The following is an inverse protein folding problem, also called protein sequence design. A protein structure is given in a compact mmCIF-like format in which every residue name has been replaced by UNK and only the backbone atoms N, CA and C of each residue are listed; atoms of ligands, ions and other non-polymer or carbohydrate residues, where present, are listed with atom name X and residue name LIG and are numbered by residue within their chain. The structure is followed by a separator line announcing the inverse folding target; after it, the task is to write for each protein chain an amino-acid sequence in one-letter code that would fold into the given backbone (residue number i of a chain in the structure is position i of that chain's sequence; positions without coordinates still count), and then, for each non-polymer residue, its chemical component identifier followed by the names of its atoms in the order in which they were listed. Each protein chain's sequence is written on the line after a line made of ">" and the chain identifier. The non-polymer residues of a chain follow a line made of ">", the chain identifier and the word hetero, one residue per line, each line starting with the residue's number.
data_IF_841248389033
#
_entry.id   IF_841248389033
#
_cell.length_a   1.000
_cell.length_b   1.000
_cell.length_c   1.000
_cell.angle_alpha   90.00
_cell.angle_beta   90.00
_cell.angle_gamma   90.00
#
_symmetry.space_group_name_H-M   'P 1'
#
loop_
_entity.id
_entity.type
_entity.pdbx_description
1 polymer ?
#
# COMPACT_ATOMS: atom_id res chain seq x y z
N UNK A 1 -1.10 3.95 1.89
CA UNK A 1 -0.47 4.91 1.30
C UNK A 1 -0.46 4.31 -0.71
N UNK A 2 0.47 3.38 -0.53
CA UNK A 2 0.54 2.48 -2.00
C UNK A 2 -0.90 2.36 -2.90
N UNK A 3 -2.06 2.13 -2.54
CA UNK A 3 -3.13 1.75 -2.91
C UNK A 3 -3.76 3.37 -3.34
N UNK A 4 -3.65 4.55 -2.46
CA UNK A 4 -3.44 5.85 -3.32
C UNK A 4 -2.74 6.16 -4.66
N UNK A 5 -1.43 5.91 -4.25
CA UNK A 5 -0.81 6.39 -5.47
C UNK A 5 -1.21 5.65 -6.82
N UNK A 6 -1.04 4.12 -7.14
CA UNK A 6 -1.40 3.40 -7.87
C UNK A 6 -2.70 3.76 -8.85
N UNK A 7 -3.85 4.49 -7.85
CA UNK A 7 -4.74 5.36 -8.30
C UNK A 7 -5.00 6.46 -9.19
N UNK A 8 -3.97 6.89 -8.42
CA UNK A 8 -3.59 8.30 -8.57
C UNK A 8 -2.80 8.44 -10.25
N UNK A 9 -1.66 6.75 -10.13
CA UNK A 9 -0.87 6.90 -11.62
C UNK A 9 -2.07 6.59 -12.96
N UNK A 10 -2.68 5.84 -12.88
CA UNK A 10 -3.52 5.41 -13.96
C UNK A 10 -5.09 4.65 -13.35
N UNK A 11 -6.58 5.43 -14.24
CA UNK A 11 -7.37 5.43 -13.52
C UNK A 11 -7.77 3.79 -13.97
N UNK A 12 -7.14 3.06 -15.11
CA UNK A 12 -7.67 1.95 -16.12
C UNK A 12 -7.02 0.58 -14.74
N UNK A 13 -6.32 1.26 -13.99
CA UNK A 13 -5.63 0.24 -12.68
C UNK A 13 -6.43 -0.04 -11.40
N UNK A 14 -7.01 -1.35 -11.46
CA UNK A 14 -7.89 -1.55 -10.28
C UNK A 14 -7.19 -2.17 -9.20
N UNK A 15 -6.94 -1.30 -8.08
CA UNK A 15 -6.27 -1.10 -6.42
C UNK A 15 -6.82 -1.85 -5.74
N UNK A 16 -6.51 -2.88 -5.04
CA UNK A 16 -7.37 -3.36 -3.36
C UNK A 16 -5.87 -3.73 -2.78
N UNK A 17 -6.59 -3.39 -1.54
CA UNK A 17 -5.55 -2.96 -0.16
C UNK A 17 -5.80 -4.10 0.61
N UNK A 18 -5.81 -4.67 1.65
CA UNK A 18 -6.06 -5.80 2.32
C UNK A 18 -4.67 -5.77 3.58
N UNK A 19 -5.34 -6.39 4.74
CA UNK A 19 -4.19 -6.58 5.77
C UNK A 19 -4.31 -8.07 6.25
N UNK A 20 -3.72 -8.23 7.31
CA UNK A 20 -3.77 -9.81 8.09
C UNK A 20 -4.49 -9.04 9.27
N UNK A 21 -4.50 -8.08 9.45
CA UNK A 21 -4.78 -7.54 11.03
C UNK A 21 -5.19 -6.18 11.10
N UNK A 22 -6.25 -6.15 10.05
CA UNK A 22 -6.47 -4.32 9.61
C UNK A 22 -7.17 -3.64 10.72
N UNK A 23 -6.94 -2.51 10.85
CA UNK A 23 -7.29 -1.56 11.62
C UNK A 23 -8.15 -0.93 11.74
N UNK A 24 -9.00 -0.50 12.16
CA UNK A 24 -10.47 0.08 12.38
C UNK A 24 -10.66 1.13 11.16
N UNK A 25 -9.77 1.86 11.36
CA UNK A 25 -9.60 2.74 9.95
C UNK A 25 -8.15 3.41 9.39
N UNK A 26 -8.43 4.16 8.20
CA UNK A 26 -6.85 4.21 8.13
C UNK A 26 -6.57 5.42 8.86
N UNK A 27 -4.70 4.79 8.84
CA UNK A 27 -3.87 6.13 10.16
C UNK A 27 -4.68 7.18 9.45
N UNK A 28 -4.84 8.32 10.85
CA UNK A 28 -4.70 9.76 10.28
C UNK A 28 -3.46 10.87 10.00
N UNK A 29 -2.51 9.99 10.51
CA UNK A 29 -1.12 10.79 9.33
C UNK A 29 -0.91 10.68 8.31
N UNK A 30 -1.67 9.32 8.26
CA UNK A 30 -1.14 8.99 6.48
C UNK A 30 -2.09 9.49 5.54
N UNK A 31 -3.28 9.49 6.35
CA UNK A 31 -4.60 10.77 5.42
C UNK A 31 -3.91 11.93 5.35
N UNK A 32 -3.39 13.21 6.39
CA UNK A 32 -2.70 14.01 6.16
C UNK A 32 -1.74 14.17 5.27
N UNK A 33 -0.41 13.42 5.35
CA UNK A 33 0.63 13.12 4.29
C UNK A 33 0.40 12.86 2.85
N UNK A 34 -0.64 12.24 2.97
CA UNK A 34 -1.41 11.87 1.49
C UNK A 34 -1.72 12.57 0.99
N UNK A 35 -2.81 13.71 1.60
CA UNK A 35 -3.16 14.87 1.09
C UNK A 35 -2.45 16.29 0.76
N UNK A 36 -1.43 16.39 1.50
CA UNK A 36 -0.33 17.43 0.79
C UNK A 36 0.14 16.83 -0.32
N UNK A 37 0.52 15.57 -0.93
CA UNK A 37 0.89 15.23 -1.96
C UNK A 37 -0.55 15.22 -3.25
N UNK A 38 -1.42 15.70 -2.76
CA UNK A 38 -2.66 15.85 -3.71
C UNK A 38 -3.54 14.74 -3.38
N UNK A 39 -3.52 13.70 -2.62
CA UNK A 39 -4.33 12.14 -2.54
C UNK A 39 -4.99 12.00 -1.50
N UNK A 40 -6.26 12.01 -1.69
CA UNK A 40 -7.11 11.73 -0.56
C UNK A 40 -7.62 10.22 -0.29
N UNK A 41 -7.12 9.61 0.71
CA UNK A 41 -7.12 8.58 1.18
C UNK A 41 -7.91 8.49 2.23
N UNK A 42 -8.77 9.49 2.64
CA UNK A 42 -9.64 9.33 3.81
C UNK A 42 -10.81 8.68 3.96
N UNK A 43 -11.11 7.79 2.62
CA UNK A 43 -12.59 7.59 2.11
C UNK A 43 -11.80 5.96 2.13
N UNK A 44 -11.05 5.88 2.40
CA UNK A 44 -10.46 4.38 2.52
C UNK A 44 -10.83 3.16 3.66
N UNK A 45 -11.33 2.11 2.98
CA UNK A 45 -11.39 1.21 5.08
C UNK A 45 -10.34 0.13 4.30
N UNK A 46 -9.80 -0.20 5.77
CA UNK A 46 -9.29 -1.03 5.88
C UNK A 46 -9.85 -2.72 5.75
N UNK A 47 -9.57 -3.57 4.85
CA UNK A 47 -10.13 -4.58 4.51
C UNK A 47 -8.90 -5.78 5.07
N UNK A 48 -9.57 -6.84 5.61
CA UNK A 48 -9.16 -8.11 5.75
C UNK A 48 -9.09 -8.83 4.25
N UNK A 49 -7.50 -9.42 4.21
CA UNK A 49 -7.31 -10.10 2.92
C UNK A 49 -8.03 -11.58 2.94
N UNK A 50 -8.50 -12.02 3.86
CA UNK A 50 -9.10 -13.35 3.62
C UNK A 50 -10.48 -13.03 2.32
N UNK A 51 -11.00 -11.82 2.14
CA UNK A 51 -12.08 -11.71 1.42
C UNK A 51 -11.42 -11.65 -0.34
N UNK A 52 -9.93 -11.62 -0.59
CA UNK A 52 -9.58 -11.53 -1.84
C UNK A 52 -8.90 -12.92 -2.14
N UNK A 53 -8.66 -14.06 -1.12
CA UNK A 53 -7.76 -14.98 -1.35
C UNK A 53 -7.53 -16.09 -1.97
N UNK A 54 -9.23 -16.14 -2.61
CA UNK A 54 -9.55 -17.05 -4.03
C UNK A 54 -9.78 -16.11 -5.07
N UNK A 55 -9.83 -14.47 -5.03
CA UNK A 55 -10.14 -14.19 -6.35
C UNK A 55 -8.56 -14.04 -7.22
N UNK A 56 -8.86 -13.67 -8.92
CA UNK A 56 -7.54 -14.13 -9.39
C UNK A 56 -7.20 -12.62 -9.64
N UNK A 57 -5.80 -12.22 -9.23
CA UNK A 57 -5.18 -11.09 -9.37
C UNK A 57 -3.82 -11.00 -10.53
N UNK A 58 -3.61 -10.18 -10.75
CA UNK A 58 -2.60 -9.52 -11.99
C UNK A 58 -1.52 -9.66 -11.35
N UNK A 59 -1.50 -8.76 -10.29
CA UNK A 59 -0.52 -8.31 -9.04
C UNK A 59 -1.10 -8.88 -7.71
N UNK A 60 -0.25 -9.34 -6.68
CA UNK A 60 -0.19 -9.31 -5.40
C UNK A 60 1.55 -8.74 -5.20
N UNK A 61 0.83 -7.73 -4.24
CA UNK A 61 2.41 -6.86 -3.60
C UNK A 61 2.23 -7.05 -2.39
N UNK A 62 3.01 -7.66 -1.50
CA UNK A 62 3.38 -7.15 -0.23
C UNK A 62 4.22 -5.96 0.53
N UNK A 63 3.65 -5.27 1.06
CA UNK A 63 4.64 -3.96 1.18
C UNK A 63 5.10 -3.95 2.78
N UNK A 64 4.77 -4.79 4.08
CA UNK A 64 4.70 -4.24 5.11
C UNK A 64 6.15 -5.49 5.27
N UNK A 65 7.49 -4.90 6.16
CA UNK A 65 8.27 -6.00 6.48
C UNK A 65 7.75 -7.59 6.76
N UNK A 66 6.86 -7.44 8.00
CA UNK A 66 6.80 -8.03 8.69
C UNK A 66 5.48 -9.16 7.47
N UNK A 67 5.32 -9.06 6.70
CA UNK A 67 4.12 -9.26 5.75
C UNK A 67 4.81 -10.84 5.56
N UNK A 68 6.40 -10.97 4.94
CA UNK A 68 6.52 -12.17 4.64
C UNK A 68 6.51 -13.35 5.74
N UNK A 69 6.48 -13.03 7.25
CA UNK A 69 6.22 -14.61 7.98
C UNK A 69 4.41 -14.76 8.08
N UNK A 70 3.78 -13.73 7.93
CA UNK A 70 2.20 -14.07 7.94
C UNK A 70 1.67 -13.72 6.77
N UNK A 71 2.39 -14.04 5.45
CA UNK A 71 1.69 -13.49 4.11
C UNK A 71 1.12 -14.60 3.64
N UNK A 72 -0.50 -14.27 3.90
CA UNK A 72 -1.54 -15.66 3.25
C UNK A 72 -0.92 -16.07 2.33
N UNK A 73 -1.11 -17.31 1.94
CA UNK A 73 -0.88 -17.83 0.44
C UNK A 73 -2.57 -17.45 -0.35
N UNK A 74 -2.22 -17.26 -1.42
CA UNK A 74 -3.10 -16.92 -2.70
C UNK A 74 -3.61 -18.28 -3.56
N UNK A 75 -4.47 -19.24 -2.94
CA UNK A 75 -4.74 -20.58 -3.81
C UNK A 75 -5.43 -20.18 -5.07
N UNK A 76 -5.72 -18.77 -5.27
CA UNK A 76 -6.41 -18.40 -6.35
C UNK A 76 -5.31 -17.64 -7.49
N UNK A 77 -4.97 -17.71 -8.89
CA UNK A 77 -4.89 -17.24 -9.54
C UNK A 77 -3.80 -16.10 -9.60
N UNK A 78 -2.65 -16.13 -9.09
CA UNK A 78 -1.88 -14.84 -9.36
C UNK A 78 -0.68 -15.01 -10.38
N UNK A 79 -1.03 -13.70 -11.07
CA UNK A 79 0.24 -13.89 -12.33
C UNK A 79 1.35 -13.49 -11.81
N UNK A 80 1.58 -12.40 -11.37
CA UNK A 80 2.83 -12.00 -10.53
C UNK A 80 2.70 -11.57 -8.78
N UNK A 81 3.75 -12.38 -8.32
CA UNK A 81 3.98 -11.70 -7.23
C UNK A 81 4.91 -10.88 -6.52
N UNK A 82 4.87 -10.17 -6.01
CA UNK A 82 6.03 -8.98 -5.28
C UNK A 82 6.21 -8.59 -3.97
N UNK A 83 7.36 -8.72 -3.87
CA UNK A 83 7.46 -7.89 -2.29
C UNK A 83 8.23 -6.71 -2.15
N UNK A 84 8.01 -5.56 -2.03
CA UNK A 84 8.67 -4.20 -1.64
C UNK A 84 8.09 -3.63 -0.72
N UNK A 85 9.09 -4.03 0.65
CA UNK A 85 8.95 -3.95 2.26
C UNK A 85 9.14 -2.24 2.54
N UNK A 86 8.14 -1.93 3.07
CA UNK A 86 8.66 -0.83 3.63
C UNK A 86 8.16 -0.52 5.50
N UNK A 87 8.77 -0.19 6.01
CA UNK A 87 9.16 0.29 7.98
C UNK A 87 7.73 0.94 7.58
N UNK A 88 6.85 0.41 8.66
CA UNK A 88 5.63 0.94 9.12
C UNK A 88 5.83 2.33 9.92
N UNK A 89 5.64 3.81 9.51
CA UNK A 89 5.80 4.75 10.33
C UNK A 89 4.97 4.91 11.54
N UNK A 90 3.90 4.25 11.67
CA UNK A 90 3.03 4.66 12.80
C UNK A 90 3.87 3.47 14.06
N UNK A 91 4.37 2.66 13.98
CA UNK A 91 5.77 2.24 14.83
C UNK A 91 6.65 3.51 15.12
N UNK A 92 6.83 4.37 14.53
CA UNK A 92 7.69 4.96 15.11
C UNK A 92 7.54 6.10 16.49
N UNK A 93 8.65 6.05 17.50
CA UNK A 93 8.46 6.44 18.85
C UNK A 93 9.30 7.69 18.74
N UNK A 94 8.69 8.94 19.61
CA UNK A 94 8.98 10.11 19.73
C UNK A 94 7.85 10.87 19.64
N UNK A 95 8.37 12.74 19.35
CA UNK A 95 7.21 13.60 19.41
C UNK A 95 6.29 13.67 18.26
N UNK A 96 5.50 14.36 18.13
CA UNK A 96 4.63 14.84 16.95
C UNK A 96 5.52 14.99 15.77
N UNK A 97 6.25 16.06 15.56
CA UNK A 97 7.38 16.21 14.51
C UNK A 97 8.28 15.01 14.45
N UNK A 98 9.01 14.20 14.95
CA UNK A 98 9.51 13.11 14.59
C UNK A 98 9.05 12.30 13.61
N UNK A 99 8.00 11.89 14.29
CA UNK A 99 6.28 11.05 14.04
C UNK A 99 6.00 11.22 12.49
N UNK A 100 5.35 12.46 12.57
CA UNK A 100 5.26 12.97 10.91
C UNK A 100 6.17 13.00 9.91
N UNK A 101 7.55 13.07 10.49
CA UNK A 101 8.57 13.37 9.39
C UNK A 101 8.90 11.98 8.71
N UNK A 102 8.54 10.69 9.64
CA UNK A 102 8.89 9.51 9.29
C UNK A 102 7.71 9.09 8.38
N UNK A 103 6.49 9.84 8.73
CA UNK A 103 5.05 9.39 7.58
C UNK A 103 5.33 9.99 5.95
N UNK A 104 6.06 11.29 6.22
CA UNK A 104 6.71 12.38 5.07
C UNK A 104 7.84 10.90 4.33
N UNK A 105 8.77 10.70 5.11
CA UNK A 105 10.31 9.86 4.50
C UNK A 105 9.25 8.51 3.69
N UNK A 106 8.58 7.75 4.31
CA UNK A 106 7.97 6.63 4.04
C UNK A 106 7.22 7.28 2.73
N UNK A 107 6.23 7.99 2.97
CA UNK A 107 5.32 8.40 1.77
C UNK A 107 6.20 8.40 0.77
N UNK A 108 7.41 9.13 0.71
CA UNK A 108 8.11 9.02 -0.37
C UNK A 108 8.67 8.62 -1.38
N UNK A 109 9.02 7.33 -0.14
CA UNK A 109 9.49 6.36 -0.57
C UNK A 109 8.36 5.35 -1.41
N UNK A 110 7.60 4.93 -0.56
CA UNK A 110 6.39 4.28 -1.73
C UNK A 110 6.58 4.74 -2.88
N UNK A 111 5.75 6.55 -3.14
CA UNK A 111 5.57 7.43 -4.45
C UNK A 111 6.74 6.66 -5.29
N UNK A 112 7.98 7.20 -5.07
CA UNK A 112 8.86 6.38 -6.09
C UNK A 112 9.20 5.37 -6.92
N UNK A 113 9.21 4.19 -5.25
CA UNK A 113 9.04 2.43 -5.86
C UNK A 113 8.06 2.15 -6.60
N UNK A 114 6.63 2.56 -6.18
CA UNK A 114 4.95 2.36 -7.12
C UNK A 114 5.55 2.95 -8.30
N UNK A 115 5.60 3.95 -8.60
CA UNK A 115 5.65 4.66 -9.77
C UNK A 115 6.59 3.71 -10.29
N UNK A 116 8.44 3.42 -10.43
CA UNK A 116 9.23 3.01 -10.75
C UNK A 116 8.43 1.59 -11.40
N UNK A 117 8.06 1.12 -10.67
CA UNK A 117 6.94 -0.16 -11.04
C UNK A 117 5.65 0.14 -11.73
N UNK A 118 4.96 1.06 -11.73
CA UNK A 118 3.87 1.50 -12.52
C UNK A 118 4.61 1.79 -13.80
N UNK A 119 5.21 2.52 -14.24
CA UNK A 119 6.52 2.49 -15.17
C UNK A 119 7.08 1.64 -16.08
N UNK A 120 7.80 0.60 -15.22
CA UNK A 120 8.42 -0.63 -15.89
C UNK A 120 7.72 -1.76 -16.33
N UNK A 121 6.47 -2.37 -15.27
CA UNK A 121 5.97 -3.12 -15.54
C UNK A 121 4.04 -2.51 -15.95
N UNK A 122 3.30 -2.10 -15.04
CA UNK A 122 1.95 -2.10 -14.91
C UNK A 122 1.49 -1.50 -16.24
N UNK A 123 2.11 -0.28 -16.50
CA UNK A 123 1.59 0.50 -17.73
C UNK A 123 1.91 -0.17 -18.84
N UNK A 124 2.86 -0.71 -18.92
CA UNK A 124 2.65 -2.07 -20.65
C UNK A 124 1.69 -2.96 -20.68
N UNK A 125 1.34 -2.98 -19.46
CA UNK A 125 0.32 -4.31 -19.28
C UNK A 125 -1.00 -3.61 -19.68
N UNK A 126 -1.49 -2.56 -19.53
CA UNK A 126 -3.05 -2.08 -19.44
C UNK A 126 -3.75 -1.34 -20.61
#
# INVERSE_FOLDING_TARGET
>A
MAHGFLQSFDKKIKVFSAGTEPALRVNPMAVDVMKKDGIDISHHKPVNVDQYLNDEWDYVITVCDHANETCPVFPGKVRHRLHIGFEDPSETKGNYTEVINEFYRIRNDIRDEFYRLYETELRKKL
#
